data_IF_651609410304
#
_entry.id   IF_651609410304
#
_cell.length_a   1.000
_cell.length_b   1.000
_cell.length_c   1.000
_cell.angle_alpha   90.00
_cell.angle_beta   90.00
_cell.angle_gamma   90.00
#
_symmetry.space_group_name_H-M   'P 1'
#
loop_
_entity.id
_entity.type
_entity.pdbx_description
1 polymer ?
#
# COMPACT_ATOMS: atom_id res chain seq x y z
N UNK A 1 -3.56 -12.75 -18.49
CA UNK A 1 -3.91 -11.72 -18.33
C UNK A 1 -4.84 -11.27 -18.32
N UNK A 2 -6.05 -11.78 -17.26
CA UNK A 2 -7.43 -11.41 -17.14
C UNK A 2 -7.43 -10.12 -16.58
N UNK A 3 -8.72 -9.68 -16.76
CA UNK A 3 -9.21 -8.20 -16.41
C UNK A 3 -10.78 -8.11 -16.05
N UNK A 4 -11.45 -7.65 -15.14
CA UNK A 4 -12.70 -6.78 -14.43
C UNK A 4 -12.62 -5.76 -15.18
N UNK A 5 -13.24 -4.93 -15.81
CA UNK A 5 -13.71 -3.65 -15.77
C UNK A 5 -15.23 -3.75 -14.83
N UNK A 6 -14.94 -2.60 -13.66
CA UNK A 6 -16.52 -2.32 -12.70
C UNK A 6 -16.69 -1.07 -13.58
N UNK A 7 -18.38 -0.92 -12.72
CA UNK A 7 -18.63 0.58 -13.05
C UNK A 7 -18.09 1.74 -12.29
N UNK A 8 -17.76 2.57 -12.88
CA UNK A 8 -17.41 3.97 -11.59
C UNK A 8 -16.27 3.71 -12.06
N UNK A 9 -15.50 3.40 -13.31
CA UNK A 9 -14.07 3.65 -14.13
C UNK A 9 -12.53 2.79 -13.36
N UNK A 10 -13.73 1.82 -12.78
CA UNK A 10 -12.81 0.52 -12.21
C UNK A 10 -12.48 -0.42 -13.07
N UNK A 11 -10.90 -0.19 -12.88
CA UNK A 11 -10.53 -1.89 -13.73
C UNK A 11 -9.07 -2.55 -12.60
N UNK A 12 -9.27 -3.54 -12.99
CA UNK A 12 -9.10 -5.14 -11.96
C UNK A 12 -7.96 -5.94 -13.42
N UNK A 13 -6.38 -5.93 -12.77
CA UNK A 13 -6.12 -6.76 -13.59
C UNK A 13 -5.37 -7.97 -12.36
N UNK A 14 -5.50 -9.32 -13.03
CA UNK A 14 -4.55 -10.18 -12.51
C UNK A 14 -3.16 -10.54 -13.06
N UNK A 15 -2.44 -10.69 -12.09
CA UNK A 15 -1.34 -11.01 -12.55
C UNK A 15 -0.32 -12.03 -11.46
N UNK A 16 0.05 -13.49 -11.64
CA UNK A 16 1.18 -14.60 -10.86
C UNK A 16 2.17 -13.74 -11.09
N UNK A 17 1.99 -13.51 -9.27
CA UNK A 17 3.50 -12.86 -8.97
C UNK A 17 4.80 -14.13 -8.74
N UNK A 18 4.00 -15.40 -8.20
CA UNK A 18 4.93 -16.28 -8.15
C UNK A 18 3.80 -17.45 -8.37
N UNK A 19 4.52 -18.95 -8.25
CA UNK A 19 3.55 -20.49 -8.50
C UNK A 19 2.65 -20.11 -7.09
N UNK A 20 2.92 -19.84 -6.62
CA UNK A 20 1.81 -19.71 -5.02
C UNK A 20 0.78 -18.43 -4.86
N UNK A 21 1.36 -17.02 -5.23
CA UNK A 21 0.77 -16.10 -5.09
C UNK A 21 0.45 -15.79 -6.30
N UNK A 22 -0.96 -14.87 -6.25
CA UNK A 22 -1.75 -14.12 -7.11
C UNK A 22 -2.37 -12.81 -6.75
N UNK A 23 -1.93 -11.85 -7.82
CA UNK A 23 -2.30 -10.15 -7.09
C UNK A 23 -3.14 -9.85 -7.79
N UNK A 24 -3.87 -9.18 -7.47
CA UNK A 24 -4.86 -7.93 -8.18
C UNK A 24 -4.77 -6.26 -8.42
N UNK A 25 -3.97 -6.31 -9.05
CA UNK A 25 -3.59 -4.38 -9.59
C UNK A 25 -5.06 -4.27 -9.80
N UNK A 26 -5.26 -3.18 -9.26
CA UNK A 26 -6.87 -2.29 -9.43
C UNK A 26 -6.37 -0.69 -9.78
N UNK A 27 -7.02 -0.16 -10.72
CA UNK A 27 -7.06 0.91 -11.50
C UNK A 27 -7.85 1.62 -11.57
N UNK A 28 -8.40 3.05 -10.87
CA UNK A 28 -9.85 3.44 -10.72
C UNK A 28 -9.58 4.68 -11.40
N UNK A 29 -10.72 5.18 -12.49
CA UNK A 29 -10.05 6.52 -13.59
C UNK A 29 -8.78 6.76 -13.97
N UNK A 30 -8.13 5.93 -14.57
CA UNK A 30 -6.74 5.85 -14.56
C UNK A 30 -5.56 5.89 -13.80
N UNK A 31 -5.83 6.47 -12.31
CA UNK A 31 -5.12 5.96 -11.19
C UNK A 31 -5.20 4.77 -10.68
N UNK A 32 -3.55 4.70 -10.22
CA UNK A 32 -2.96 3.08 -9.39
C UNK A 32 -3.96 3.71 -8.14
N UNK A 33 -4.51 2.50 -7.74
CA UNK A 33 -4.91 2.33 -6.47
C UNK A 33 -4.50 0.94 -5.73
N UNK A 34 -3.05 0.37 -5.86
CA UNK A 34 -2.41 -0.34 -5.04
C UNK A 34 -2.73 -1.87 -5.91
N UNK A 35 -2.63 -2.82 -5.03
CA UNK A 35 -2.63 -3.96 -5.43
C UNK A 35 -2.78 -4.80 -4.41
N UNK A 36 -3.90 -5.77 -4.57
CA UNK A 36 -3.20 -6.77 -3.15
C UNK A 36 -3.53 -8.04 -3.49
N UNK A 37 -2.76 -8.83 -2.93
CA UNK A 37 -2.36 -10.33 -3.14
C UNK A 37 -2.83 -11.71 -1.99
N UNK A 38 -2.99 -12.48 -2.93
CA UNK A 38 -3.74 -13.73 -2.29
C UNK A 38 -2.60 -15.33 -2.73
N UNK A 39 -3.05 -16.18 -1.72
CA UNK A 39 -2.55 -17.35 -2.41
C UNK A 39 -3.31 -18.05 -3.73
N UNK A 40 -2.78 -18.66 -4.25
CA UNK A 40 -3.57 -19.35 -5.87
C UNK A 40 -4.60 -19.67 -5.55
N UNK A 41 -4.61 -20.89 -4.38
CA UNK A 41 -5.99 -21.74 -4.02
C UNK A 41 -6.98 -20.87 -3.62
N UNK A 42 -6.59 -20.16 -2.67
CA UNK A 42 -7.62 -18.97 -2.11
C UNK A 42 -7.98 -18.30 -3.04
N UNK A 43 -7.69 -17.46 -4.23
CA UNK A 43 -7.90 -16.56 -5.57
C UNK A 43 -8.73 -17.72 -6.15
N UNK A 44 -8.81 -19.29 -6.58
CA UNK A 44 -9.68 -19.67 -7.32
C UNK A 44 -11.08 -20.45 -6.88
N UNK A 45 -10.70 -20.07 -5.44
CA UNK A 45 -12.17 -19.87 -4.53
C UNK A 45 -13.13 -18.78 -4.67
N UNK A 46 -12.41 -18.01 -4.96
CA UNK A 46 -13.08 -16.23 -5.07
C UNK A 46 -13.97 -16.55 -6.38
N UNK A 47 -15.52 -16.39 -5.82
CA UNK A 47 -16.18 -16.09 -7.34
C UNK A 47 -15.93 -14.16 -7.30
N UNK A 48 -17.09 -13.85 -8.67
CA UNK A 48 -17.22 -12.72 -8.79
C UNK A 48 -17.72 -11.57 -8.07
N UNK A 49 -18.65 -12.54 -7.79
CA UNK A 49 -19.48 -11.78 -6.69
C UNK A 49 -18.64 -10.97 -5.42
N UNK A 50 -17.49 -11.92 -4.25
CA UNK A 50 -16.17 -11.48 -3.96
C UNK A 50 -15.57 -10.72 -4.24
N UNK A 51 -14.74 -11.38 -5.34
CA UNK A 51 -13.48 -10.37 -6.13
C UNK A 51 -14.12 -9.14 -6.14
N UNK A 52 -15.40 -8.67 -6.50
CA UNK A 52 -15.99 -7.20 -6.35
C UNK A 52 -15.64 -6.59 -5.52
N UNK A 53 -16.72 -7.62 -4.76
CA UNK A 53 -16.61 -6.88 -2.68
C UNK A 53 -15.11 -6.73 -2.51
N UNK A 54 -14.04 -7.48 -2.73
CA UNK A 54 -12.89 -7.50 -2.13
C UNK A 54 -11.93 -6.16 -2.87
N UNK A 55 -12.34 -5.66 -4.39
CA UNK A 55 -11.91 -4.84 -4.78
C UNK A 55 -12.45 -3.31 -4.87
N UNK A 56 -13.93 -3.66 -4.09
CA UNK A 56 -14.61 -1.80 -3.72
C UNK A 56 -13.74 -1.81 -2.24
N UNK A 57 -13.85 -3.00 -1.51
CA UNK A 57 -13.43 -2.79 0.12
C UNK A 57 -11.71 -1.86 0.05
N UNK A 58 -10.87 -2.66 -0.88
CA UNK A 58 -9.32 -2.03 -0.91
C UNK A 58 -9.58 -0.52 -1.62
N UNK A 59 -10.80 -0.11 -2.58
CA UNK A 59 -10.85 0.93 -2.93
C UNK A 59 -11.22 2.05 -1.53
N UNK A 60 -12.13 1.35 -0.65
CA UNK A 60 -12.74 2.34 0.15
C UNK A 60 -11.57 2.60 1.03
N UNK A 61 -10.21 1.43 1.45
CA UNK A 61 -9.63 1.83 2.44
C UNK A 61 -8.39 2.40 2.04
N UNK A 62 -7.89 2.21 0.69
CA UNK A 62 -7.10 3.17 0.34
C UNK A 62 -7.61 4.57 -0.12
N UNK A 63 -9.04 4.88 -0.17
CA UNK A 63 -9.66 6.26 -0.16
C UNK A 63 -9.76 7.17 1.04
N UNK A 64 -10.44 6.34 2.24
CA UNK A 64 -10.16 6.31 3.76
C UNK A 64 -8.91 6.87 4.03
N UNK A 65 -8.07 5.98 3.89
CA UNK A 65 -6.58 6.35 4.42
C UNK A 65 -5.79 7.19 3.70
N UNK A 66 -5.89 7.33 2.12
CA UNK A 66 -5.96 8.60 1.80
C UNK A 66 -6.23 9.96 2.75
N UNK A 67 -7.25 9.94 2.97
CA UNK A 67 -7.98 11.20 3.66
C UNK A 67 -7.42 10.86 5.38
N UNK A 68 -7.37 9.92 5.83
CA UNK A 68 -6.44 9.64 7.47
C UNK A 68 -5.00 10.21 7.38
N UNK A 69 -3.88 10.05 5.75
CA UNK A 69 -3.02 10.16 5.78
C UNK A 69 -2.76 11.76 5.21
N UNK A 70 -3.76 12.25 5.06
CA UNK A 70 -3.64 14.01 5.04
C UNK A 70 -3.85 14.56 6.78
N UNK A 71 -4.62 13.70 7.56
CA UNK A 71 -4.95 13.97 9.00
C UNK A 71 -3.89 13.44 9.70
N UNK A 72 -3.39 12.88 9.35
CA UNK A 72 -1.86 11.93 10.91
C UNK A 72 -0.99 12.46 9.85
N UNK A 73 -0.49 12.92 8.84
CA UNK A 73 0.78 13.06 8.71
C UNK A 73 1.68 14.22 9.37
N UNK A 74 2.10 13.24 10.23
CA UNK A 74 3.57 13.99 11.12
C UNK A 74 4.57 13.81 9.93
N UNK A 75 5.06 14.76 9.08
CA UNK A 75 6.41 15.02 8.60
C UNK A 75 7.69 14.97 9.55
N UNK A 76 8.53 13.92 8.83
CA UNK A 76 9.91 14.63 9.72
C UNK A 76 10.53 14.58 8.63
N UNK A 77 11.67 15.34 8.42
CA UNK A 77 12.78 15.54 7.61
C UNK A 77 13.51 14.23 8.19
N UNK A 78 13.93 13.50 7.10
CA UNK A 78 15.64 12.92 6.70
C UNK A 78 16.39 13.67 5.93
N UNK A 79 17.51 12.62 5.74
CA UNK A 79 18.98 13.89 5.31
C UNK A 79 18.58 13.40 3.71
N UNK A 80 19.06 13.85 3.27
CA UNK A 80 19.18 14.12 1.66
C UNK A 80 17.82 15.04 1.36
N UNK A 81 16.93 15.77 1.38
CA UNK A 81 15.96 16.29 1.10
C UNK A 81 14.49 14.96 1.23
N UNK A 82 14.87 14.01 1.65
CA UNK A 82 14.33 13.10 2.00
C UNK A 82 12.48 13.41 3.24
N UNK A 83 11.45 13.00 3.56
CA UNK A 83 10.27 13.19 3.80
C UNK A 83 10.17 11.94 3.98
N UNK A 84 9.95 11.36 5.80
CA UNK A 84 9.21 10.02 5.84
C UNK A 84 7.59 11.06 6.70
N UNK A 85 6.75 9.98 6.01
CA UNK A 85 5.30 10.14 6.66
C UNK A 85 4.56 8.85 6.99
N UNK A 86 3.74 8.93 7.83
CA UNK A 86 3.67 7.28 8.06
C UNK A 86 2.05 7.51 8.07
N UNK A 87 0.87 6.21 8.24
CA UNK A 87 0.11 6.31 8.34
C UNK A 87 -0.95 4.98 8.57
N UNK A 88 -1.36 4.70 9.79
CA UNK A 88 -2.11 3.87 10.61
C UNK A 88 -3.23 2.97 9.28
N UNK A 89 -2.70 1.80 8.61
CA UNK A 89 -3.60 0.96 7.58
C UNK A 89 -4.43 -0.23 8.16
N UNK A 90 -3.72 -0.80 9.40
CA UNK A 90 -4.75 -1.69 9.84
C UNK A 90 -4.76 -1.55 11.06
N UNK A 91 -5.43 -1.93 11.90
CA UNK A 91 -4.75 -2.21 13.48
C UNK A 91 -3.42 -2.76 13.62
N UNK A 92 -3.01 -3.92 13.30
CA UNK A 92 -1.51 -4.41 13.49
C UNK A 92 -0.41 -3.43 12.66
N UNK A 93 -0.96 -2.39 11.11
CA UNK A 93 0.30 -2.20 10.42
C UNK A 93 0.14 -0.44 10.66
N UNK A 94 1.52 -0.26 10.36
CA UNK A 94 1.52 1.72 9.65
C UNK A 94 1.89 1.21 8.37
N UNK A 95 2.01 2.10 7.51
CA UNK A 95 2.16 2.26 6.22
C UNK A 95 3.21 3.66 5.94
N UNK A 96 4.33 3.74 5.22
CA UNK A 96 5.27 4.33 5.55
C UNK A 96 5.94 4.99 4.12
N UNK A 97 5.16 6.09 3.63
CA UNK A 97 5.78 6.69 2.90
C UNK A 97 6.78 7.55 2.60
N UNK A 98 8.05 7.47 1.97
CA UNK A 98 9.30 7.86 1.58
C UNK A 98 9.23 9.45 0.53
N UNK A 99 9.28 10.71 1.02
CA UNK A 99 8.98 11.37 0.10
C UNK A 99 10.30 12.54 -0.21
N UNK A 100 10.74 12.44 -1.60
CA UNK A 100 11.98 13.49 -2.15
C UNK A 100 10.74 14.71 -2.61
N UNK A 101 11.28 15.90 -2.30
CA UNK A 101 10.89 17.15 -2.67
C UNK A 101 9.10 17.54 -3.04
N UNK A 102 8.08 16.24 -1.91
CA UNK A 102 7.14 16.35 -1.89
C UNK A 102 6.56 15.05 -3.07
N UNK A 103 7.26 14.17 -3.22
CA UNK A 103 6.81 13.53 -4.37
C UNK A 103 7.04 11.71 -3.49
N UNK A 104 6.02 11.25 -3.29
CA UNK A 104 6.45 9.38 -2.73
C UNK A 104 7.56 8.91 -4.00
N UNK A 105 8.63 8.81 -3.78
CA UNK A 105 9.69 7.93 -4.32
C UNK A 105 9.51 6.82 -3.82
N UNK A 106 9.23 6.00 -2.39
CA UNK A 106 8.71 4.60 -2.10
C UNK A 106 7.54 4.42 -1.02
N UNK A 107 7.18 3.00 -1.07
CA UNK A 107 6.56 3.23 0.16
C UNK A 107 6.41 1.55 0.73
N UNK A 108 6.14 1.06 1.49
CA UNK A 108 6.59 0.29 2.25
C UNK A 108 5.23 0.23 3.90
N UNK A 109 4.93 -1.39 4.36
CA UNK A 109 4.36 -1.47 5.15
C UNK A 109 4.92 -2.08 6.63
N UNK A 110 4.93 -1.48 7.81
CA UNK A 110 5.67 -2.51 8.80
C UNK A 110 4.61 -2.76 9.93
N UNK A 111 4.54 -3.82 10.69
CA UNK A 111 4.30 -3.82 11.84
C UNK A 111 4.02 -3.03 12.90
N UNK A 112 3.30 -3.16 13.69
CA UNK A 112 2.89 -1.82 14.82
C UNK A 112 4.21 -1.82 16.09
N UNK A 113 4.63 -2.94 16.16
CA UNK A 113 5.63 -3.33 17.12
C UNK A 113 6.75 -2.90 16.93
N UNK A 114 7.34 -3.06 15.37
CA UNK A 114 8.69 -2.73 14.97
C UNK A 114 8.41 -1.14 14.38
N UNK A 115 7.46 -0.47 13.86
CA UNK A 115 7.11 0.60 13.90
C UNK A 115 6.99 1.61 14.87
N UNK A 116 7.06 1.16 15.99
CA UNK A 116 7.30 1.71 17.13
C UNK A 116 8.42 2.03 18.05
N UNK A 117 9.40 0.65 17.77
CA UNK A 117 11.13 0.26 18.03
C UNK A 117 11.64 1.90 16.79
N UNK A 118 11.22 1.96 15.53
CA UNK A 118 11.43 2.57 15.02
C UNK A 118 11.57 4.54 15.09
N UNK A 119 10.81 4.30 15.71
CA UNK A 119 9.74 5.81 16.22
C UNK A 119 10.66 6.18 17.64
N UNK A 120 11.02 5.64 18.29
CA UNK A 120 11.84 5.49 18.99
C UNK A 120 13.67 5.74 19.17
N UNK A 121 14.70 4.59 17.69
CA UNK A 121 15.78 4.93 17.51
C UNK A 121 15.75 5.12 16.04
N UNK A 122 15.60 6.97 15.92
CA UNK A 122 15.34 7.27 14.59
C UNK A 122 16.58 6.59 13.57
N UNK A 123 17.45 6.20 14.15
CA UNK A 123 18.62 5.89 13.35
C UNK A 123 18.12 4.80 12.74
N UNK A 124 17.32 3.46 13.01
CA UNK A 124 17.34 2.60 12.71
C UNK A 124 16.25 2.51 11.16
N UNK A 125 14.98 3.97 12.02
CA UNK A 125 14.20 4.18 10.36
C UNK A 125 15.33 4.34 8.95
N UNK A 126 16.17 5.45 9.66
CA UNK A 126 16.94 6.30 8.17
C UNK A 126 17.79 4.83 7.68
N UNK A 127 18.23 3.74 8.27
CA UNK A 127 18.46 2.86 7.61
C UNK A 127 17.70 1.83 6.80
N UNK A 128 16.73 1.92 7.53
CA UNK A 128 16.01 1.35 6.46
C UNK A 128 15.70 1.75 5.36
N UNK A 129 15.58 2.99 5.59
CA UNK A 129 14.81 4.06 4.17
C UNK A 129 15.96 4.37 3.46
N UNK A 130 17.05 4.03 3.77
CA UNK A 130 18.67 4.18 2.83
C UNK A 130 18.55 2.60 2.33
N UNK A 131 17.88 1.45 2.52
CA UNK A 131 18.51 0.43 1.37
C UNK A 131 17.02 0.23 0.67
N UNK A 132 16.21 0.87 1.08
CA UNK A 132 14.86 0.79 0.31
C UNK A 132 14.90 1.84 -1.11
N UNK A 133 15.51 2.68 -0.68
CA UNK A 133 15.93 3.73 -1.87
C UNK A 133 17.49 3.80 -2.97
N UNK A 134 18.12 2.97 -2.47
CA UNK A 134 19.36 2.50 -3.39
C UNK A 134 18.40 1.12 -4.18
#
# INVERSE_FOLDING_TARGET
MESISLTGGVTAKYYSFSDHVVCVDINKNGKHMGSFCSDVNQFLEWDKEEMISLIQQHIKLVESSAILRLRQAEKFPLQDQLEFQYYKHTEDLYCIEILQAGKVVSTFCVDCSSFDEWLEDKEQLFHVVDHLIK
#
